data_IF_706823434060
#
_entry.id   IF_706823434060
#
_cell.length_a   1.000
_cell.length_b   1.000
_cell.length_c   1.000
_cell.angle_alpha   90.00
_cell.angle_beta   90.00
_cell.angle_gamma   90.00
#
_symmetry.space_group_name_H-M   'P 1'
#
loop_
_entity.id
_entity.type
_entity.pdbx_description
1 polymer ?
#
# COMPACT_ATOMS: atom_id res chain seq x y z
N UNK A 1 -5.02 -8.23 20.65
CA UNK A 1 -6.19 -7.72 20.27
C UNK A 1 -5.47 -7.49 18.46
N UNK A 2 -5.94 -8.17 18.10
CA UNK A 2 -5.43 -8.46 16.63
C UNK A 2 -5.62 -7.47 15.63
N UNK A 3 -4.62 -6.71 15.30
CA UNK A 3 -4.46 -5.76 14.22
C UNK A 3 -4.85 -6.05 12.80
N UNK A 4 -6.30 -5.73 12.54
CA UNK A 4 -6.59 -6.37 11.69
C UNK A 4 -6.98 -5.57 10.39
N UNK A 5 -6.28 -5.79 8.84
CA UNK A 5 -6.88 -4.87 7.97
C UNK A 5 -8.21 -4.80 7.72
N UNK A 6 -8.94 -5.52 8.49
CA UNK A 6 -10.63 -5.19 8.30
C UNK A 6 -11.09 -4.23 9.28
N UNK A 7 -10.76 -3.72 10.01
CA UNK A 7 -11.18 -1.89 10.65
C UNK A 7 -10.68 -1.02 9.83
N UNK A 8 -10.13 -1.43 8.89
CA UNK A 8 -9.78 -0.15 7.93
C UNK A 8 -10.87 0.24 6.63
N UNK A 9 -11.07 1.37 6.89
CA UNK A 9 -12.07 1.51 6.01
C UNK A 9 -10.92 1.51 4.28
N UNK A 10 -11.30 0.26 3.56
CA UNK A 10 -10.30 0.19 2.59
C UNK A 10 -10.98 -0.18 1.18
N UNK A 11 -10.89 0.28 -0.14
CA UNK A 11 -11.62 -0.10 -1.32
C UNK A 11 -10.72 -0.81 -1.95
N UNK A 12 -10.92 -2.41 -2.84
CA UNK A 12 -10.31 -2.63 -3.42
C UNK A 12 -10.24 -2.70 -4.94
N UNK A 13 -8.96 -1.99 -5.32
CA UNK A 13 -8.78 -1.81 -6.86
C UNK A 13 -8.57 -2.14 -7.66
N UNK A 14 -7.63 -3.60 -7.23
CA UNK A 14 -7.01 -4.63 -7.97
C UNK A 14 -7.36 -6.01 -7.06
N UNK A 15 -7.47 -7.01 -7.44
CA UNK A 15 -7.38 -8.52 -6.71
C UNK A 15 -6.93 -9.55 -7.47
N UNK A 16 -6.81 -10.71 -6.82
CA UNK A 16 -6.22 -11.96 -7.13
C UNK A 16 -5.02 -11.70 -8.30
N UNK A 17 -4.55 -11.10 -8.30
CA UNK A 17 -3.18 -10.98 -9.37
C UNK A 17 -2.00 -11.10 -8.45
N UNK A 18 -1.09 -10.55 -9.35
CA UNK A 18 0.79 -11.03 -9.31
C UNK A 18 0.81 -9.54 -8.62
N UNK A 19 1.69 -9.59 -7.96
CA UNK A 19 2.75 -8.23 -7.19
C UNK A 19 3.04 -7.28 -8.12
N UNK A 20 3.54 -7.88 -10.00
CA UNK A 20 4.05 -6.71 -10.79
C UNK A 20 2.86 -6.38 -10.91
N UNK A 21 1.57 -7.25 -11.48
CA UNK A 21 0.43 -6.06 -11.90
C UNK A 21 0.03 -5.13 -10.60
N UNK A 22 -0.23 -5.48 -9.45
CA UNK A 22 -0.40 -4.29 -8.76
C UNK A 22 0.93 -3.23 -8.32
N UNK A 23 2.29 -3.49 -8.50
CA UNK A 23 3.55 -2.79 -8.46
C UNK A 23 2.70 -1.49 -10.11
N UNK A 24 3.24 -2.30 -11.07
CA UNK A 24 2.44 -1.44 -12.04
C UNK A 24 1.07 -0.66 -12.34
N UNK A 25 0.10 -1.38 -11.37
CA UNK A 25 -1.27 -0.09 -11.52
C UNK A 25 -0.92 0.89 -10.62
N UNK A 26 -0.19 0.72 -9.63
CA UNK A 26 0.46 1.76 -8.28
C UNK A 26 1.14 3.06 -8.62
N UNK A 27 1.98 2.60 -9.64
CA UNK A 27 2.98 3.15 -10.65
C UNK A 27 2.36 3.98 -11.84
N UNK A 28 1.37 3.58 -12.23
CA UNK A 28 0.96 4.60 -13.17
C UNK A 28 -0.35 5.31 -12.93
N UNK A 29 -1.31 4.87 -11.73
CA UNK A 29 -1.84 6.00 -10.93
C UNK A 29 -1.59 6.57 -10.20
N UNK A 30 -0.59 6.52 -9.59
CA UNK A 30 -0.33 8.17 -8.47
C UNK A 30 0.78 8.61 -8.89
N UNK A 31 0.66 9.86 -9.37
CA UNK A 31 1.35 10.96 -9.30
C UNK A 31 2.71 10.87 -8.66
N UNK A 32 2.38 10.82 -6.98
CA UNK A 32 3.55 10.17 -5.89
C UNK A 32 3.57 9.58 -5.55
N UNK A 33 4.88 8.12 -5.69
CA UNK A 33 5.00 7.07 -5.11
C UNK A 33 7.00 6.82 -4.22
N UNK A 34 6.39 6.19 -3.60
CA UNK A 34 7.08 6.40 -2.64
C UNK A 34 8.01 4.47 -2.39
N UNK A 35 9.18 4.54 -2.46
CA UNK A 35 9.57 3.15 -2.15
C UNK A 35 10.35 2.79 -0.91
N UNK A 36 9.75 1.69 -0.51
CA UNK A 36 10.02 1.06 1.25
C UNK A 36 10.64 -0.13 0.72
N UNK A 37 11.41 -0.86 1.82
CA UNK A 37 11.68 -2.22 1.82
C UNK A 37 10.51 -2.96 2.68
N UNK A 38 10.45 -4.23 2.34
CA UNK A 38 9.97 -5.42 3.52
C UNK A 38 10.08 -5.21 4.58
N UNK A 39 8.81 -4.97 5.04
CA UNK A 39 8.89 -5.26 6.60
C UNK A 39 8.37 -3.71 7.11
N UNK A 40 8.41 -2.85 6.45
CA UNK A 40 7.80 -1.22 6.78
C UNK A 40 6.57 -1.41 6.71
N UNK A 41 5.73 -0.72 8.06
CA UNK A 41 5.11 -0.54 8.81
C UNK A 41 3.84 0.20 8.54
N UNK A 42 2.33 0.18 7.61
CA UNK A 42 1.78 1.12 7.39
C UNK A 42 0.23 1.28 7.33
N UNK A 43 -0.54 2.17 8.32
CA UNK A 43 -1.80 1.50 9.04
C UNK A 43 -2.28 0.66 10.04
N UNK A 44 -0.81 0.06 10.81
CA UNK A 44 -0.60 -0.96 11.72
C UNK A 44 -0.49 -2.33 10.98
N UNK A 45 -0.16 -2.07 9.58
CA UNK A 45 -0.03 -3.98 8.94
C UNK A 45 1.69 -3.64 7.94
N UNK A 46 2.30 -5.06 8.19
CA UNK A 46 3.97 -4.76 7.51
C UNK A 46 3.42 -5.07 6.34
N UNK A 47 3.93 -4.34 4.84
CA UNK A 47 3.98 -4.41 3.88
C UNK A 47 4.91 -5.75 3.57
N UNK A 48 4.22 -6.97 2.74
CA UNK A 48 5.15 -7.90 2.45
C UNK A 48 5.16 -7.83 0.98
N UNK A 49 6.57 -8.01 0.41
CA UNK A 49 6.56 -8.10 -1.11
C UNK A 49 7.80 -8.39 -0.93
N UNK A 50 8.22 -8.09 -2.68
CA UNK A 50 9.38 -8.27 -3.05
C UNK A 50 10.10 -7.14 -3.92
N UNK A 51 11.04 -6.26 -2.81
CA UNK A 51 11.25 -4.75 -2.76
C UNK A 51 11.78 -4.21 -4.74
N UNK A 52 11.96 -3.51 -4.59
CA UNK A 52 10.90 -2.21 -3.80
C UNK A 52 9.22 -2.32 -3.40
N UNK A 53 8.80 -2.06 -2.64
CA UNK A 53 7.56 -2.00 -2.75
C UNK A 53 6.88 -0.48 -2.61
N UNK A 54 6.19 -0.21 -3.73
CA UNK A 54 5.39 0.85 -4.09
C UNK A 54 4.53 1.61 -2.77
N UNK A 55 4.14 2.50 -2.56
CA UNK A 55 3.46 3.38 -1.74
C UNK A 55 3.13 4.33 -2.55
N UNK A 56 2.08 4.14 -3.25
CA UNK A 56 0.85 5.71 -4.04
C UNK A 56 0.64 6.41 -3.00
N UNK A 57 0.71 7.91 -3.66
CA UNK A 57 -0.51 8.93 -2.96
C UNK A 57 -1.42 9.21 -4.40
N UNK A 58 -2.80 9.23 -3.51
CA UNK A 58 -3.83 9.73 -4.62
C UNK A 58 -4.66 10.10 -4.06
N UNK A 59 -4.35 11.88 -4.29
CA UNK A 59 -5.23 12.42 -3.33
C UNK A 59 -5.06 12.51 -1.47
N UNK A 60 -6.40 12.17 -1.07
CA UNK A 60 -5.93 11.94 0.61
C UNK A 60 -5.85 10.42 0.62
N UNK A 61 -6.05 9.95 -0.23
CA UNK A 61 -5.86 8.14 -0.37
C UNK A 61 -4.19 7.74 -0.66
N UNK A 62 -3.98 6.42 -0.08
CA UNK A 62 -2.57 5.67 0.14
C UNK A 62 -3.10 4.82 -0.48
N UNK A 63 -2.53 3.82 -1.72
CA UNK A 63 -2.35 2.67 -2.05
C UNK A 63 -1.36 2.19 -1.87
N UNK A 64 -1.67 1.10 -1.42
CA UNK A 64 -1.03 -0.25 -1.14
C UNK A 64 -0.61 -1.59 -2.32
N UNK A 65 0.02 -2.50 -2.16
CA UNK A 65 0.37 -3.38 -2.43
C UNK A 65 0.41 -4.30 -1.18
N UNK A 66 -0.81 -5.01 -1.41
CA UNK A 66 -1.45 -6.21 -0.02
C UNK A 66 -1.42 -7.43 -0.44
N UNK A 67 -0.55 -8.75 0.20
CA UNK A 67 -0.06 -10.11 -0.12
C UNK A 67 -1.17 -10.88 0.61
N UNK A 68 -2.42 -11.50 -0.14
CA UNK A 68 -2.40 -13.04 1.01
C UNK A 68 -1.89 -13.63 0.59
N UNK A 69 -1.04 -14.88 1.39
CA UNK A 69 -0.90 -16.25 1.00
C UNK A 69 -1.97 -17.19 0.19
N UNK A 70 -3.13 -17.28 0.39
CA UNK A 70 -4.11 -18.06 0.01
C UNK A 70 -5.03 -17.22 -1.07
N UNK A 71 -4.88 -16.19 -1.24
CA UNK A 71 -5.66 -15.47 -2.56
C UNK A 71 -4.61 -14.58 -3.82
N UNK A 72 -3.82 -14.67 -3.53
CA UNK A 72 -2.63 -13.62 -3.80
C UNK A 72 -2.84 -12.52 -3.84
N UNK A 73 -2.22 -11.28 -4.42
CA UNK A 73 -2.21 -9.89 -4.73
C UNK A 73 -3.30 -9.06 -4.85
N UNK A 74 -2.93 -8.07 -3.57
CA UNK A 74 -4.45 -7.02 -4.17
C UNK A 74 -3.77 -5.49 -4.10
N UNK A 75 -4.51 -4.70 -4.66
CA UNK A 75 -4.11 -2.96 -4.54
C UNK A 75 -5.11 -2.45 -3.66
N UNK A 76 -5.04 -2.05 -2.68
CA UNK A 76 -6.02 -1.59 -1.53
C UNK A 76 -5.75 -0.06 -1.93
N UNK A 77 -6.91 0.78 -1.35
CA UNK A 77 -7.02 2.48 -1.66
C UNK A 77 -7.20 2.65 0.11
N UNK A 78 -6.66 3.27 0.81
CA UNK A 78 -6.81 3.41 1.93
C UNK A 78 -7.17 4.87 2.51
N UNK A 79 -8.02 5.46 2.79
CA UNK A 79 -7.68 6.72 3.35
C UNK A 79 -6.99 7.29 3.91
N UNK A 80 -5.85 7.98 3.83
CA UNK A 80 -4.54 8.67 4.25
C UNK A 80 -4.85 9.02 5.57
N UNK A 81 -5.33 10.23 6.06
CA UNK A 81 -5.31 10.91 6.34
C UNK A 81 -3.65 11.75 7.29
N UNK A 82 -3.44 11.46 8.93
CA UNK A 82 -2.29 11.54 9.47
C UNK A 82 -1.16 10.90 8.46
N UNK A 83 -1.64 9.42 8.48
CA UNK A 83 -0.25 8.37 7.48
C UNK A 83 0.57 9.30 6.12
N UNK A 84 -0.42 10.05 5.60
CA UNK A 84 0.30 10.48 4.57
C UNK A 84 1.49 11.22 4.51
N UNK A 85 0.95 12.58 5.49
CA UNK A 85 2.03 13.43 6.56
C UNK A 85 3.31 12.46 6.71
N UNK A 86 3.31 11.61 7.54
CA UNK A 86 3.79 10.98 7.67
C UNK A 86 5.03 10.38 7.02
N UNK A 87 4.59 9.24 5.81
CA UNK A 87 5.06 8.84 4.84
C UNK A 87 5.96 10.15 4.40
N UNK A 88 5.31 11.19 4.13
CA UNK A 88 5.90 11.93 3.45
C UNK A 88 7.10 12.95 3.83
N UNK A 89 6.89 13.20 5.50
CA UNK A 89 8.46 13.01 6.05
C UNK A 89 9.32 12.39 6.36
N UNK A 90 8.89 11.30 6.55
CA UNK A 90 9.84 10.07 6.88
C UNK A 90 11.04 9.37 5.24
N UNK A 91 9.79 9.39 4.02
CA UNK A 91 10.55 9.05 2.47
C UNK A 91 10.88 9.97 1.71
N UNK A 92 10.10 11.42 2.30
CA UNK A 92 10.81 12.46 1.44
C UNK A 92 12.10 13.13 1.74
N UNK A 93 13.10 12.69 1.37
CA UNK A 93 14.47 12.60 1.35
C UNK A 93 15.23 13.24 0.37
#
# INVERSE_FOLDING_TARGET
>A
MASCVEELDYEILLARTTFANCSKLIRNRCREIYFVAPGYKIFNVYLIGIPPLPIGIEDDHVLIAYIKPCHGAFVLRIPGGGEIERIRKELKK
#
